data_IF_205553371875
#
_entry.id   IF_205553371875
#
_cell.length_a   1.000
_cell.length_b   1.000
_cell.length_c   1.000
_cell.angle_alpha   90.00
_cell.angle_beta   90.00
_cell.angle_gamma   90.00
#
_symmetry.space_group_name_H-M   'P 1'
#
loop_
_entity.id
_entity.type
_entity.pdbx_description
1 polymer ?
#
# COMPACT_ATOMS: atom_id res chain seq x y z
N UNK A 1 -31.37 21.62 12.91
CA UNK A 1 -29.53 21.44 11.78
C UNK A 1 -28.78 20.29 11.99
N UNK A 2 -28.59 19.34 10.92
CA UNK A 2 -27.26 18.80 11.26
C UNK A 2 -26.00 19.54 11.10
N UNK A 3 -25.31 19.23 11.88
CA UNK A 3 -23.86 19.94 12.16
C UNK A 3 -23.36 18.68 11.13
N UNK A 4 -23.03 18.81 9.93
CA UNK A 4 -22.10 18.20 9.65
C UNK A 4 -20.48 19.00 9.86
N UNK A 5 -19.51 18.55 10.88
CA UNK A 5 -18.14 18.64 10.78
C UNK A 5 -17.26 17.92 9.95
N UNK A 6 -17.71 18.94 8.95
CA UNK A 6 -16.06 18.06 7.93
C UNK A 6 -14.72 17.65 8.85
N UNK A 7 -14.52 16.31 8.73
CA UNK A 7 -13.47 16.49 9.86
C UNK A 7 -12.11 16.77 8.71
N UNK A 8 -11.84 17.96 8.93
CA UNK A 8 -10.85 18.79 8.36
C UNK A 8 -9.03 18.17 8.43
N UNK A 9 -8.86 17.47 7.20
CA UNK A 9 -7.62 16.82 6.95
C UNK A 9 -6.00 17.26 8.04
N UNK A 10 -6.33 17.58 9.27
CA UNK A 10 -4.77 18.05 9.71
C UNK A 10 -3.94 18.03 8.83
N UNK A 11 -3.14 19.43 8.59
CA UNK A 11 -2.81 20.55 7.42
C UNK A 11 -1.42 19.69 6.89
N UNK A 12 -0.99 18.03 6.85
CA UNK A 12 -0.21 17.89 6.70
C UNK A 12 -0.36 16.08 6.53
N UNK A 13 -1.49 15.59 6.59
CA UNK A 13 -1.99 14.56 6.21
C UNK A 13 -2.32 14.01 4.73
N UNK A 14 -1.78 13.58 4.05
CA UNK A 14 -1.77 13.16 2.51
C UNK A 14 -3.10 11.82 2.50
N UNK A 15 -3.37 12.09 1.40
CA UNK A 15 -4.77 11.40 1.14
C UNK A 15 -4.68 9.80 1.09
N UNK A 16 -5.29 8.81 1.82
CA UNK A 16 -4.57 7.33 1.43
C UNK A 16 -3.92 6.92 0.42
N UNK A 17 -5.06 6.97 -0.54
CA UNK A 17 -4.62 7.05 -1.95
C UNK A 17 -3.32 7.29 -2.22
N UNK A 18 -3.26 8.66 -1.85
CA UNK A 18 -1.89 9.47 -2.50
C UNK A 18 -0.35 8.51 -1.64
N UNK A 19 -1.13 8.64 -0.03
CA UNK A 19 0.17 7.89 0.78
C UNK A 19 0.18 6.27 0.26
N UNK A 20 -0.78 5.77 -0.27
CA UNK A 20 -0.43 4.41 -0.72
C UNK A 20 0.08 4.37 -1.54
N UNK A 21 0.06 4.86 -2.89
CA UNK A 21 0.88 4.98 -4.10
C UNK A 21 2.47 5.44 -3.97
N UNK A 22 2.15 6.32 -3.85
CA UNK A 22 3.84 7.12 -3.41
C UNK A 22 4.95 6.81 -2.10
N UNK A 23 3.63 6.06 -1.54
CA UNK A 23 4.91 5.55 -0.34
C UNK A 23 5.22 6.89 0.73
N UNK A 24 3.78 7.40 1.05
CA UNK A 24 4.23 8.78 1.49
C UNK A 24 4.15 8.61 3.38
N UNK A 25 4.70 9.42 3.92
CA UNK A 25 4.13 9.29 5.67
C UNK A 25 3.04 9.73 6.16
N UNK A 26 1.93 8.72 6.62
CA UNK A 26 0.78 9.17 7.03
C UNK A 26 0.50 10.32 7.89
N UNK A 27 1.85 10.56 8.64
CA UNK A 27 1.16 12.27 9.51
C UNK A 27 1.94 13.01 8.71
N UNK A 28 3.03 13.61 7.79
CA UNK A 28 3.66 14.50 7.37
C UNK A 28 3.48 14.49 5.67
N UNK A 29 3.02 13.21 5.24
CA UNK A 29 3.24 13.58 3.44
C UNK A 29 4.58 13.27 3.35
N UNK A 30 5.50 13.35 4.39
CA UNK A 30 7.10 13.00 3.48
C UNK A 30 7.40 11.85 3.19
N UNK A 31 8.23 11.91 1.52
CA UNK A 31 8.41 10.40 1.05
C UNK A 31 9.51 9.75 2.19
N UNK A 32 9.75 8.16 2.42
CA UNK A 32 9.97 7.34 2.62
C UNK A 32 10.15 6.92 4.02
N UNK A 33 8.68 6.59 3.51
CA UNK A 33 7.80 5.13 4.29
C UNK A 33 8.20 4.15 4.21
N UNK A 34 9.04 3.48 3.24
CA UNK A 34 10.19 2.37 2.96
C UNK A 34 11.57 2.36 2.84
N UNK A 35 12.46 1.77 3.68
CA UNK A 35 13.88 1.82 3.16
C UNK A 35 14.60 0.94 2.17
N UNK A 36 13.35 -0.26 1.82
CA UNK A 36 14.04 -1.06 1.02
C UNK A 36 12.47 -1.73 -0.17
N UNK A 37 12.54 -2.41 -0.94
CA UNK A 37 11.87 -3.19 -1.68
C UNK A 37 10.73 -3.07 -1.65
N UNK A 38 10.26 -3.86 0.26
CA UNK A 38 9.05 -3.83 0.45
C UNK A 38 9.13 -3.79 2.25
N UNK A 39 10.03 -2.92 2.85
CA UNK A 39 10.05 -2.78 4.35
C UNK A 39 10.26 -1.19 4.59
N UNK A 40 9.65 -1.15 5.80
CA UNK A 40 9.50 -0.04 6.29
C UNK A 40 10.64 0.28 6.74
N UNK A 41 10.79 1.73 6.92
CA UNK A 41 11.87 2.35 7.05
C UNK A 41 11.76 2.32 8.92
N UNK A 42 12.67 2.18 9.92
CA UNK A 42 12.25 2.26 11.40
C UNK A 42 11.51 3.67 11.29
N UNK A 43 11.92 4.56 11.39
CA UNK A 43 10.98 5.93 11.24
C UNK A 43 10.99 7.44 10.01
N UNK A 44 10.26 8.00 10.42
CA UNK A 44 10.33 8.94 9.94
C UNK A 44 11.39 10.23 9.90
N UNK A 45 12.09 10.66 8.61
CA UNK A 45 13.30 11.43 9.33
C UNK A 45 12.89 12.70 8.92
N UNK A 46 11.64 13.49 8.40
CA UNK A 46 10.61 15.08 8.81
C UNK A 46 10.41 14.91 9.96
N UNK A 47 9.01 14.15 10.25
CA UNK A 47 8.19 14.07 11.48
C UNK A 47 8.50 13.04 12.99
N UNK A 48 9.60 12.11 12.45
CA UNK A 48 10.10 11.15 13.64
C UNK A 48 9.01 10.53 13.98
N UNK A 49 8.24 9.90 13.28
CA UNK A 49 7.22 9.12 13.62
C UNK A 49 7.60 7.42 13.58
N UNK A 50 7.91 6.37 14.43
CA UNK A 50 8.20 5.37 14.49
C UNK A 50 7.13 4.41 13.70
N UNK A 51 7.42 3.84 13.00
CA UNK A 51 7.04 2.82 11.90
C UNK A 51 6.90 1.56 12.79
N UNK A 52 8.06 1.65 13.33
CA UNK A 52 7.89 0.07 13.75
C UNK A 52 7.02 -0.16 14.90
N UNK A 53 6.21 1.01 15.17
CA UNK A 53 5.08 1.05 16.02
C UNK A 53 3.60 -0.05 15.61
N UNK A 54 3.41 -0.01 14.30
CA UNK A 54 2.89 -0.34 13.55
C UNK A 54 3.09 -1.67 12.69
N UNK A 55 2.76 -2.60 13.56
CA UNK A 55 2.26 -4.43 12.94
C UNK A 55 1.44 -4.35 11.77
N UNK A 56 2.18 -3.94 10.17
CA UNK A 56 0.78 -4.44 9.21
C UNK A 56 1.19 -5.64 8.76
N UNK A 57 0.33 -6.39 8.84
CA UNK A 57 0.51 -7.60 7.94
C UNK A 57 0.39 -7.92 6.51
N UNK A 58 0.72 -8.74 5.78
CA UNK A 58 0.63 -8.93 4.44
C UNK A 58 -0.53 -9.45 4.02
N UNK A 59 -1.85 -9.59 4.66
CA UNK A 59 -2.62 -10.19 4.50
C UNK A 59 -3.50 -9.98 2.81
N UNK A 60 -3.04 -8.54 2.62
CA UNK A 60 -3.28 -8.80 0.88
C UNK A 60 -2.35 -9.74 -0.27
N UNK A 61 -1.43 -9.83 -0.17
CA UNK A 61 -0.15 -10.53 -0.22
C UNK A 61 -1.10 -11.76 -1.61
N UNK A 62 -1.34 -12.84 -0.93
CA UNK A 62 -2.53 -14.08 -1.34
C UNK A 62 -3.34 -13.41 -2.31
N UNK A 63 -4.34 -12.61 -2.27
CA UNK A 63 -5.35 -11.69 -3.16
C UNK A 63 -4.19 -11.70 -4.42
N UNK A 64 -3.26 -10.61 -4.18
CA UNK A 64 -2.35 -9.98 -5.14
C UNK A 64 -1.92 -11.16 -6.24
N UNK A 65 -1.63 -12.81 -5.74
CA UNK A 65 -0.62 -13.40 -5.96
C UNK A 65 -1.58 -14.01 -6.89
N UNK A 66 -3.14 -14.64 -6.65
CA UNK A 66 -3.91 -14.66 -6.91
C UNK A 66 -4.00 -14.30 -8.67
N UNK A 67 -4.43 -13.09 -8.16
CA UNK A 67 -4.70 -11.92 -8.98
C UNK A 67 -4.01 -11.57 -10.64
N UNK A 68 -2.44 -11.59 -9.91
CA UNK A 68 -1.13 -11.62 -11.17
C UNK A 68 -1.19 -13.30 -11.59
N UNK A 69 -1.24 -14.02 -11.15
CA UNK A 69 -0.99 -15.48 -12.24
C UNK A 69 -2.19 -15.55 -12.50
N UNK A 70 -3.67 -15.50 -12.40
CA UNK A 70 -4.64 -15.42 -12.85
C UNK A 70 -4.29 -14.81 -14.34
N UNK A 71 -3.87 -13.01 -14.33
CA UNK A 71 -3.35 -12.65 -15.30
C UNK A 71 -2.35 -13.18 -16.66
N UNK A 72 -1.24 -13.61 -15.68
CA UNK A 72 -0.18 -13.93 -16.46
C UNK A 72 -0.97 -15.15 -17.16
N UNK A 73 -1.44 -16.13 -16.49
CA UNK A 73 -2.22 -17.44 -17.18
C UNK A 73 -2.72 -17.34 -18.38
N UNK A 74 -3.53 -16.17 -18.58
CA UNK A 74 -4.63 -15.61 -19.47
C UNK A 74 -3.65 -15.19 -20.76
N UNK A 75 -2.62 -14.27 -20.23
CA UNK A 75 -1.69 -13.84 -20.94
C UNK A 75 -0.79 -14.99 -21.82
N UNK A 76 -0.52 -16.03 -21.28
CA UNK A 76 0.79 -16.88 -21.68
C UNK A 76 -0.12 -17.80 -22.03
N UNK A 77 -1.85 -17.94 -22.15
CA UNK A 77 -2.59 -18.89 -22.99
C UNK A 77 -2.76 -18.36 -24.07
N UNK A 78 -3.25 -16.63 -24.34
CA UNK A 78 -3.27 -15.66 -25.60
C UNK A 78 -1.89 -15.68 -26.35
N UNK A 79 -0.38 -16.08 -25.77
CA UNK A 79 0.76 -16.31 -26.38
C UNK A 79 1.09 -17.19 -26.92
N UNK A 80 0.54 -18.60 -26.45
CA UNK A 80 0.36 -19.71 -26.89
C UNK A 80 -0.54 -20.06 -28.02
N UNK A 81 -1.75 -19.41 -27.75
CA UNK A 81 -2.53 -19.88 -29.18
C UNK A 81 -2.73 -19.17 -30.05
N UNK A 82 -2.64 -17.88 -29.83
CA UNK A 82 -2.44 -16.79 -31.25
C UNK A 82 -0.81 -16.48 -31.77
N UNK A 83 0.25 -16.44 -31.29
CA UNK A 83 1.48 -15.79 -31.22
C UNK A 83 2.37 -17.16 -31.47
N UNK A 84 2.41 -18.08 -31.11
CA UNK A 84 3.37 -18.99 -30.84
C UNK A 84 4.57 -18.41 -30.66
N UNK A 85 5.15 -18.11 -29.70
CA UNK A 85 6.59 -17.20 -30.11
C UNK A 85 7.80 -18.28 -29.61
N UNK A 86 8.86 -17.66 -29.39
CA UNK A 86 9.89 -18.72 -29.15
C UNK A 86 10.05 -18.84 -27.56
N UNK A 87 10.17 -19.53 -26.81
CA UNK A 87 10.13 -19.61 -25.24
C UNK A 87 11.22 -18.96 -24.48
N UNK A 88 11.86 -17.78 -25.03
CA UNK A 88 12.26 -16.96 -24.05
C UNK A 88 11.25 -15.47 -24.52
N UNK A 89 10.23 -15.39 -25.02
CA UNK A 89 9.47 -14.35 -25.51
C UNK A 89 8.78 -14.38 -24.16
N UNK A 90 8.22 -16.01 -23.42
CA UNK A 90 7.27 -16.07 -22.33
C UNK A 90 7.92 -15.28 -21.22
N UNK A 91 9.41 -15.98 -21.57
CA UNK A 91 10.12 -15.55 -19.56
C UNK A 91 9.95 -14.07 -19.73
N UNK A 92 10.31 -13.33 -21.04
CA UNK A 92 10.87 -12.06 -21.07
C UNK A 92 9.39 -11.14 -21.10
N UNK A 93 8.18 -11.30 -21.29
CA UNK A 93 6.71 -11.14 -21.32
C UNK A 93 6.29 -11.11 -19.74
N UNK A 94 6.26 -12.25 -19.16
CA UNK A 94 5.05 -13.54 -18.33
C UNK A 94 6.46 -12.75 -16.83
N UNK A 95 7.87 -12.71 -16.87
CA UNK A 95 8.30 -12.46 -15.70
C UNK A 95 8.28 -11.29 -15.34
N UNK A 96 8.23 -9.65 -15.94
CA UNK A 96 7.92 -8.28 -15.82
C UNK A 96 6.51 -8.47 -15.36
N UNK A 97 5.70 -9.00 -16.08
CA UNK A 97 3.77 -9.09 -15.98
C UNK A 97 3.33 -9.44 -14.57
N UNK A 98 4.48 -10.56 -13.87
CA UNK A 98 4.31 -11.06 -12.45
C UNK A 98 4.48 -10.41 -11.59
N UNK A 99 6.40 -9.57 -11.78
CA UNK A 99 7.36 -9.23 -10.68
C UNK A 99 7.03 -7.87 -10.63
N UNK A 100 6.67 -7.07 -11.34
CA UNK A 100 6.31 -5.86 -11.58
C UNK A 100 5.07 -5.30 -10.39
N UNK A 101 3.94 -5.76 -11.01
CA UNK A 101 2.62 -5.88 -10.36
C UNK A 101 2.40 -6.90 -8.54
N UNK A 102 3.12 -7.43 -8.68
CA UNK A 102 3.33 -8.21 -7.44
C UNK A 102 3.92 -7.05 -6.27
N UNK A 103 5.18 -6.70 -6.70
CA UNK A 103 6.36 -5.78 -6.10
C UNK A 103 5.16 -4.25 -5.61
N UNK A 104 5.23 -3.87 -6.66
CA UNK A 104 4.20 -2.76 -6.78
C UNK A 104 2.84 -2.73 -6.08
N UNK A 105 2.05 -3.97 -5.97
CA UNK A 105 1.00 -4.11 -5.34
C UNK A 105 1.41 -4.62 -3.76
N UNK A 106 2.17 -4.72 -3.54
CA UNK A 106 2.34 -5.67 -2.34
C UNK A 106 2.89 -4.21 -0.98
N UNK A 107 4.05 -3.28 -1.65
CA UNK A 107 4.07 -1.94 -1.50
C UNK A 107 2.76 -0.88 -1.09
N UNK A 108 2.13 -0.92 -1.99
CA UNK A 108 0.66 0.18 -2.20
C UNK A 108 0.30 -0.51 -1.07
N UNK A 109 -0.33 -2.00 -1.05
CA UNK A 109 -1.09 -2.39 0.07
C UNK A 109 -0.71 -2.30 1.68
N UNK A 110 0.41 -2.19 1.34
CA UNK A 110 1.25 -2.32 3.39
C UNK A 110 1.09 -0.54 3.60
N UNK A 111 1.74 0.42 2.72
CA UNK A 111 1.22 1.66 2.51
C UNK A 111 -0.16 1.57 3.28
N UNK A 112 -1.00 1.73 2.36
CA UNK A 112 -2.66 1.64 2.37
C UNK A 112 -3.05 1.35 3.98
N UNK A 113 -2.45 0.35 4.48
CA UNK A 113 -2.96 -0.45 5.43
C UNK A 113 -2.52 0.19 6.93
N UNK A 114 -0.70 0.68 6.71
CA UNK A 114 -0.09 2.01 7.40
C UNK A 114 -1.15 2.57 7.81
N UNK A 115 -1.42 3.67 7.18
CA UNK A 115 -2.23 4.66 6.97
C UNK A 115 -3.66 4.78 7.37
N UNK A 116 -4.42 3.64 6.93
CA UNK A 116 -5.37 3.15 7.81
C UNK A 116 -5.23 3.06 8.84
N UNK A 117 -4.41 2.32 10.11
CA UNK A 117 -4.07 1.84 10.94
C UNK A 117 -3.79 2.94 12.07
N UNK A 118 -2.60 4.06 11.16
CA UNK A 118 -2.70 5.27 11.80
C UNK A 118 -4.27 6.48 12.24
N UNK A 119 -4.59 6.40 11.18
CA UNK A 119 -6.36 6.81 11.58
C UNK A 119 -6.94 6.23 12.58
N UNK A 120 -7.08 4.85 12.65
CA UNK A 120 -7.60 4.25 13.57
C UNK A 120 -7.09 4.24 15.17
N UNK A 121 -6.06 4.44 15.17
CA UNK A 121 -5.48 4.82 16.68
C UNK A 121 -5.69 6.29 16.71
N UNK A 122 -5.46 7.05 15.80
CA UNK A 122 -6.15 8.57 15.67
C UNK A 122 -7.53 8.93 16.49
N UNK A 123 -8.40 8.15 15.69
CA UNK A 123 -9.37 8.19 16.24
C UNK A 123 -10.01 7.33 17.74
N UNK A 124 -9.50 6.22 18.00
CA UNK A 124 -9.36 5.38 19.09
C UNK A 124 -8.84 6.19 20.33
N UNK A 125 -8.37 7.04 20.23
CA UNK A 125 -7.53 7.96 21.10
C UNK A 125 -8.40 9.41 21.58
N UNK A 126 -8.96 10.21 20.57
CA UNK A 126 -9.67 10.82 20.65
C UNK A 126 -11.29 10.70 21.36
N UNK A 127 -11.14 9.23 20.95
CA UNK A 127 -13.20 8.82 21.61
C UNK A 127 -12.81 8.30 23.66
N UNK A 128 -11.19 8.07 23.95
CA UNK A 128 -11.51 7.91 25.30
C UNK A 128 -10.93 9.19 26.14
N UNK A 129 -10.76 10.49 25.37
CA UNK A 129 -10.69 11.78 26.15
C UNK A 129 -12.32 12.33 26.26
N UNK A 130 -13.18 11.71 25.19
CA UNK A 130 -14.76 12.14 25.55
C UNK A 130 -15.64 11.45 26.54
N UNK A 131 -15.10 9.80 26.67
CA UNK A 131 -16.04 9.26 27.63
C UNK A 131 -15.02 9.44 29.04
N UNK A 132 -13.61 10.55 29.67
CA UNK A 132 -13.57 10.73 30.46
C UNK A 132 -14.08 11.88 31.22
N UNK A 133 -15.04 12.62 30.77
CA UNK A 133 -15.25 13.64 31.40
C UNK A 133 -16.96 13.76 32.07
#
# INVERSE_FOLDING_TARGET
>A
MTDQTPNSPSAGQPGIVSAALFGLCPRCGAKGLFAGIAHFAPRCEQCGLDFGAFNVGDGPAAFLTFGVGALAAGVAAWLALDVDPPVWVYVAVLVPLVVVPTLYGLRVSKAALMTAEYQRRASEAGAKDVDSR
#
